data_IF_836342512587
#
_entry.id   IF_836342512587
#
_cell.length_a   1.000
_cell.length_b   1.000
_cell.length_c   1.000
_cell.angle_alpha   90.00
_cell.angle_beta   90.00
_cell.angle_gamma   90.00
#
_symmetry.space_group_name_H-M   'P 1'
#
loop_
_entity.id
_entity.type
_entity.pdbx_description
1 polymer ?
#
# COMPACT_ATOMS: atom_id res chain seq x y z
N UNK A 1 15.71 23.92 5.86
CA UNK A 1 16.96 24.91 5.84
C UNK A 1 17.24 25.35 5.42
N UNK A 2 17.66 25.28 3.85
CA UNK A 2 17.85 25.44 2.72
C UNK A 2 17.15 26.91 2.05
N UNK A 3 15.85 26.60 1.80
CA UNK A 3 14.84 27.15 1.35
C UNK A 3 14.64 28.87 2.61
N UNK A 4 14.76 28.40 3.45
CA UNK A 4 14.43 29.06 4.58
C UNK A 4 16.20 30.12 4.84
N UNK A 5 17.51 29.39 4.48
CA UNK A 5 18.63 30.36 4.50
C UNK A 5 18.08 31.23 3.88
N UNK A 6 17.34 31.28 2.35
CA UNK A 6 17.47 32.16 1.57
C UNK A 6 16.52 33.14 1.17
N UNK A 7 16.18 33.27 2.79
CA UNK A 7 14.95 34.26 2.78
C UNK A 7 13.79 33.76 2.01
N UNK A 8 13.60 32.67 1.27
CA UNK A 8 12.19 32.38 0.11
C UNK A 8 11.13 32.38 1.47
N UNK A 9 10.28 33.18 1.55
CA UNK A 9 8.73 32.83 2.59
C UNK A 9 7.24 32.57 1.81
N UNK A 10 7.90 32.30 0.27
CA UNK A 10 6.52 32.18 -0.67
C UNK A 10 6.13 30.85 -0.39
N UNK A 11 4.43 30.40 -0.13
CA UNK A 11 4.39 29.46 0.12
C UNK A 11 5.30 27.94 0.43
N UNK A 12 5.85 28.47 1.62
CA UNK A 12 7.10 27.66 1.78
C UNK A 12 6.61 26.42 2.86
N UNK A 13 5.60 26.71 3.69
CA UNK A 13 4.86 25.30 4.37
C UNK A 13 4.41 24.27 3.39
N UNK A 14 3.63 24.42 2.35
CA UNK A 14 3.28 23.53 0.98
C UNK A 14 4.56 22.70 0.35
N UNK A 15 5.33 23.83 -0.13
CA UNK A 15 6.34 23.42 -0.61
C UNK A 15 7.23 22.28 0.01
N UNK A 16 7.47 22.58 1.68
CA UNK A 16 8.06 21.88 2.17
C UNK A 16 7.36 20.44 2.61
N UNK A 17 6.37 20.30 2.78
CA UNK A 17 5.04 19.77 2.82
C UNK A 17 5.15 18.49 1.46
N UNK A 18 5.18 19.25 0.17
CA UNK A 18 5.09 18.54 -1.21
C UNK A 18 6.50 17.56 -0.87
N UNK A 19 7.11 18.26 -0.76
CA UNK A 19 8.82 17.29 -0.67
C UNK A 19 9.11 16.69 0.12
N UNK A 20 8.47 16.92 1.66
CA UNK A 20 8.47 15.99 2.79
C UNK A 20 7.74 14.56 2.26
N UNK A 21 6.61 14.97 1.73
CA UNK A 21 5.71 13.85 1.04
C UNK A 21 6.05 13.11 0.18
N UNK A 22 6.43 13.61 -0.97
CA UNK A 22 6.89 12.60 -1.73
C UNK A 22 8.54 11.90 -1.30
N UNK A 23 9.08 12.67 -0.42
CA UNK A 23 10.43 11.56 -0.38
C UNK A 23 10.05 10.62 1.12
N UNK A 24 8.61 10.97 1.56
CA UNK A 24 8.23 9.93 2.07
C UNK A 24 7.44 8.75 1.54
N UNK A 25 7.03 9.22 0.43
CA UNK A 25 6.02 8.40 -0.16
C UNK A 25 7.53 7.05 -1.31
N UNK A 26 8.33 8.09 -1.69
CA UNK A 26 9.17 7.76 -2.80
C UNK A 26 10.51 6.93 -2.45
N UNK A 27 10.87 7.23 -1.22
CA UNK A 27 12.13 6.79 -0.25
C UNK A 27 11.62 6.18 1.02
N UNK A 28 10.94 6.43 1.78
CA UNK A 28 10.95 6.00 3.08
C UNK A 28 9.72 4.73 2.78
N UNK A 29 8.74 4.82 2.39
CA UNK A 29 7.40 3.95 2.13
C UNK A 29 8.85 2.68 1.74
N UNK A 30 8.77 3.13 0.47
CA UNK A 30 9.13 1.95 -0.74
C UNK A 30 10.17 1.35 -0.04
N UNK A 31 11.38 2.01 0.49
CA UNK A 31 11.94 1.35 1.38
C UNK A 31 12.12 0.11 2.37
N UNK A 32 10.67 -0.06 2.48
CA UNK A 32 10.22 -0.63 3.71
C UNK A 32 10.27 -2.41 3.32
N UNK A 33 9.73 -2.48 1.79
CA UNK A 33 9.86 -3.77 0.84
C UNK A 33 10.79 -4.46 1.08
N UNK A 34 12.28 -3.95 0.71
CA UNK A 34 13.48 -4.75 0.47
C UNK A 34 14.35 -4.72 1.80
N UNK A 35 13.20 -3.87 2.91
CA UNK A 35 14.40 -3.97 4.26
C UNK A 35 13.70 -4.97 4.79
N UNK A 36 12.41 -5.82 4.56
CA UNK A 36 12.06 -7.23 5.28
C UNK A 36 13.19 -7.91 5.22
N UNK A 37 13.62 -7.65 3.74
CA UNK A 37 14.98 -9.10 3.87
C UNK A 37 15.72 -9.27 4.83
N UNK A 38 15.89 -8.15 5.92
CA UNK A 38 17.22 -7.98 6.84
C UNK A 38 15.99 -8.23 8.11
N UNK A 39 14.95 -8.83 8.11
CA UNK A 39 14.50 -8.97 9.78
C UNK A 39 14.78 -9.99 10.26
N UNK A 40 15.25 -10.41 11.60
CA UNK A 40 15.78 -11.38 12.24
C UNK A 40 14.77 -12.55 12.38
N UNK A 41 14.05 -12.78 12.04
CA UNK A 41 12.81 -13.96 12.66
C UNK A 41 13.22 -15.44 12.96
N UNK A 42 13.70 -15.74 14.18
CA UNK A 42 14.18 -16.95 14.90
C UNK A 42 12.97 -18.23 13.93
N UNK A 43 13.75 -19.51 13.63
CA UNK A 43 13.33 -20.12 12.72
C UNK A 43 13.03 -19.79 11.14
N UNK A 44 12.96 -18.77 10.75
CA UNK A 44 12.77 -18.20 10.06
C UNK A 44 13.98 -18.14 9.09
N UNK A 45 14.99 -18.30 9.22
CA UNK A 45 16.28 -17.21 8.36
C UNK A 45 16.26 -17.99 7.15
N UNK A 46 16.73 -17.14 6.07
CA UNK A 46 17.15 -17.62 4.62
C UNK A 46 15.65 -17.63 3.93
N UNK A 47 13.99 -17.26 4.45
CA UNK A 47 12.82 -17.03 3.82
C UNK A 47 12.50 -15.92 4.16
N UNK A 48 13.23 -15.45 4.23
CA UNK A 48 12.63 -13.80 4.22
C UNK A 48 11.64 -13.15 3.00
N UNK A 49 12.58 -13.42 1.66
CA UNK A 49 11.75 -13.07 0.19
C UNK A 49 10.40 -13.72 0.56
N UNK A 50 9.63 -14.74 1.43
CA UNK A 50 8.43 -15.14 1.05
C UNK A 50 7.80 -14.42 1.50
N UNK A 51 8.15 -13.15 2.81
CA UNK A 51 7.46 -12.03 3.23
C UNK A 51 7.25 -10.90 2.58
N UNK A 52 7.72 -10.87 1.15
CA UNK A 52 7.87 -9.98 0.13
C UNK A 52 7.17 -10.19 -0.90
N UNK A 53 6.65 -11.73 -0.89
CA UNK A 53 5.93 -12.56 -1.51
C UNK A 53 4.88 -12.54 -1.08
N UNK A 54 4.30 -12.53 0.32
CA UNK A 54 3.26 -12.39 0.79
C UNK A 54 2.27 -11.17 1.05
N UNK A 55 3.11 -10.03 1.27
CA UNK A 55 2.95 -8.47 1.01
C UNK A 55 2.51 -8.28 -0.83
N UNK A 56 3.06 -8.55 -1.28
CA UNK A 56 2.93 -7.91 -2.63
C UNK A 56 1.50 -9.04 -2.94
N UNK A 57 1.84 -10.41 -3.28
CA UNK A 57 0.36 -11.66 -3.50
C UNK A 57 -0.36 -10.72 -2.69
N UNK A 58 -0.78 -10.44 -1.45
CA UNK A 58 -1.75 -10.04 -0.68
C UNK A 58 -2.47 -8.62 -0.93
N UNK A 59 -1.77 -7.37 -1.24
CA UNK A 59 -2.05 -6.35 -1.60
C UNK A 59 -2.21 -6.04 -3.11
N UNK A 60 -1.91 -6.98 -3.78
CA UNK A 60 -2.06 -6.89 -5.19
C UNK A 60 -3.27 -7.53 -5.56
N UNK A 61 -3.28 -8.61 -5.20
CA UNK A 61 -4.88 -9.49 -5.07
C UNK A 61 -5.93 -9.16 -4.16
N UNK A 62 -5.86 -8.47 -3.25
CA UNK A 62 -7.13 -7.57 -2.59
C UNK A 62 -7.49 -6.57 -3.40
N UNK A 63 -6.59 -5.17 -4.38
CA UNK A 63 -6.69 -4.64 -5.56
C UNK A 63 -7.40 -5.46 -6.49
N UNK A 64 -7.16 -5.91 -6.75
CA UNK A 64 -8.00 -7.00 -8.18
C UNK A 64 -9.44 -7.47 -7.77
N UNK A 65 -9.24 -7.74 -6.60
CA UNK A 65 -10.77 -8.35 -5.96
C UNK A 65 -11.72 -7.39 -5.79
N UNK A 66 -10.91 -6.16 -4.78
CA UNK A 66 -11.92 -5.27 -4.44
C UNK A 66 -12.59 -4.72 -6.04
N UNK A 67 -12.10 -4.63 -6.96
CA UNK A 67 -12.46 -4.09 -8.42
C UNK A 67 -13.67 -5.01 -9.05
N UNK A 68 -13.19 -6.37 -8.84
CA UNK A 68 -14.41 -7.60 -9.44
C UNK A 68 -15.50 -7.62 -8.83
N UNK A 69 -15.15 -6.89 -7.12
CA UNK A 69 -16.50 -6.91 -6.30
C UNK A 69 -16.81 -5.81 -6.62
N UNK A 70 -16.34 -4.66 -6.90
CA UNK A 70 -16.54 -4.02 -6.87
C UNK A 70 -17.63 -3.32 -8.58
N UNK A 71 -17.16 -4.08 -9.44
CA UNK A 71 -17.85 -4.00 -10.53
C UNK A 71 -19.16 -5.15 -10.66
N UNK A 72 -18.85 -6.30 -10.02
CA UNK A 72 -19.92 -7.02 -9.96
C UNK A 72 -21.04 -6.46 -8.88
N UNK A 73 -20.87 -6.09 -7.73
CA UNK A 73 -21.88 -5.72 -7.02
C UNK A 73 -21.91 -4.50 -6.14
N UNK A 74 -20.93 -3.58 -6.82
CA UNK A 74 -20.36 -2.04 -6.44
C UNK A 74 -22.13 -1.22 -6.28
N UNK A 75 -22.55 -0.38 -5.47
CA UNK A 75 -23.31 0.18 -5.60
C UNK A 75 -23.25 1.57 -4.82
N UNK A 76 -22.38 1.65 -3.93
CA UNK A 76 -22.02 2.40 -2.82
C UNK A 76 -20.35 2.84 -3.27
N UNK A 77 -20.50 4.55 -4.12
CA UNK A 77 -18.80 4.94 -4.10
C UNK A 77 -18.99 5.72 -2.68
N UNK A 78 -17.12 4.90 -2.65
CA UNK A 78 -16.18 5.76 -1.21
C UNK A 78 -15.88 6.88 -1.59
N UNK A 79 -15.39 7.35 -2.42
CA UNK A 79 -15.31 8.58 -3.02
C UNK A 79 -15.27 9.04 -4.20
N UNK A 80 -16.43 9.47 -4.85
CA UNK A 80 -16.89 9.44 -6.42
C UNK A 80 -15.49 10.55 -7.03
N UNK A 81 -15.25 11.44 -5.98
CA UNK A 81 -14.39 12.92 -6.71
C UNK A 81 -12.96 12.71 -6.43
N UNK A 82 -12.24 11.63 -5.92
CA UNK A 82 -11.28 10.85 -5.69
C UNK A 82 -11.14 10.04 -6.41
N UNK A 83 -11.72 8.94 -6.32
CA UNK A 83 -11.91 7.62 -6.91
C UNK A 83 -12.92 7.10 -7.79
N UNK A 84 -13.68 7.23 -8.67
CA UNK A 84 -14.91 6.87 -9.10
C UNK A 84 -15.33 5.53 -9.41
N UNK A 85 -14.12 4.42 -9.47
CA UNK A 85 -13.81 3.10 -9.06
C UNK A 85 -13.99 2.62 -8.15
N UNK A 86 -13.92 2.92 -7.03
CA UNK A 86 -13.91 2.55 -5.58
C UNK A 86 -15.14 2.16 -5.23
N UNK A 87 -15.58 1.07 -4.54
CA UNK A 87 -17.31 1.22 -3.76
C UNK A 87 -16.29 0.20 -2.48
N UNK A 88 -17.38 0.14 -1.75
CA UNK A 88 -18.05 -0.09 -0.21
C UNK A 88 -18.25 -1.79 -0.27
N UNK A 89 -19.36 -2.10 -1.74
CA UNK A 89 -19.06 -3.31 -1.43
C UNK A 89 -17.84 -4.07 -1.98
N UNK A 90 -17.12 -3.36 -3.33
CA UNK A 90 -15.46 -3.67 -3.79
C UNK A 90 -14.98 -4.18 -2.75
N UNK A 91 -14.54 -3.10 -1.38
CA UNK A 91 -13.45 -2.67 -0.12
C UNK A 91 -13.97 -3.79 0.62
N UNK A 92 -15.26 -4.13 1.17
CA UNK A 92 -15.40 -5.39 1.91
C UNK A 92 -15.00 -6.78 1.31
N UNK A 93 -15.50 -6.69 -0.03
CA UNK A 93 -15.48 -8.23 -0.55
C UNK A 93 -13.86 -8.58 -0.91
N UNK A 94 -13.14 -7.53 -1.28
CA UNK A 94 -11.43 -7.59 -1.10
C UNK A 94 -10.82 -7.56 -0.13
N UNK A 95 -11.23 -6.97 1.05
CA UNK A 95 -10.62 -7.17 1.90
C UNK A 95 -11.02 -8.82 2.77
N UNK A 96 -12.17 -9.49 2.62
CA UNK A 96 -12.68 -10.45 2.99
C UNK A 96 -11.68 -11.80 2.21
N UNK A 97 -11.90 -11.78 0.40
CA UNK A 97 -10.69 -12.57 -0.04
C UNK A 97 -9.49 -12.19 0.45
N UNK A 98 -8.68 -10.90 0.25
CA UNK A 98 -7.62 -11.29 0.89
C UNK A 98 -7.38 -11.37 2.61
N UNK A 99 -8.08 -11.29 3.29
CA UNK A 99 -7.32 -12.12 4.30
C UNK A 99 -7.73 -13.54 4.37
N UNK A 100 -8.54 -14.02 3.54
CA UNK A 100 -8.67 -15.47 3.39
C UNK A 100 -7.36 -15.69 2.03
N UNK A 101 -6.85 -15.26 1.66
CA UNK A 101 -5.68 -15.33 0.92
C UNK A 101 -4.30 -15.70 2.03
N UNK A 102 -4.42 -14.29 2.62
CA UNK A 102 -3.17 -14.18 3.76
C UNK A 102 -3.27 -15.27 4.37
N UNK A 103 -4.57 -15.99 4.76
CA UNK A 103 -4.89 -17.31 5.70
C UNK A 103 -4.24 -18.61 4.91
N UNK A 104 -4.74 -18.78 4.02
CA UNK A 104 -4.28 -19.61 2.90
C UNK A 104 -2.67 -19.70 2.64
N UNK A 105 -2.08 -18.55 2.66
CA UNK A 105 -0.57 -18.05 2.18
C UNK A 105 -0.10 -18.44 3.65
N UNK A 106 -0.68 -18.52 4.70
CA UNK A 106 0.28 -18.92 5.81
C UNK A 106 1.54 -20.31 5.82
N UNK A 107 1.38 -20.83 5.32
CA UNK A 107 2.22 -21.69 4.89
C UNK A 107 3.55 -21.25 4.52
N UNK A 108 4.02 -20.32 3.51
CA UNK A 108 5.12 -19.47 3.46
C UNK A 108 5.44 -18.37 4.13
N UNK A 109 5.02 -17.96 5.63
CA UNK A 109 5.24 -17.49 6.21
C UNK A 109 5.67 -17.95 7.79
N UNK A 110 6.19 -16.95 8.62
CA UNK A 110 6.44 -17.57 10.35
C UNK A 110 4.76 -17.12 11.25
N UNK A 111 3.51 -17.63 10.27
CA UNK A 111 2.71 -16.55 11.11
C UNK A 111 2.09 -17.97 11.03
N UNK A 112 1.33 -18.42 12.31
CA UNK A 112 -0.62 -19.09 11.85
C UNK A 112 -1.63 -18.68 11.04
N UNK A 113 -2.43 -19.31 10.29
CA UNK A 113 -3.22 -18.77 9.44
C UNK A 113 -4.59 -17.84 10.43
N UNK A 114 -4.63 -17.93 11.47
CA UNK A 114 -5.31 -16.59 11.50
C UNK A 114 -4.69 -15.40 11.81
N UNK A 115 -3.02 -15.85 12.14
CA UNK A 115 -2.52 -14.24 12.55
C UNK A 115 -2.35 -13.62 10.99
N UNK A 116 -1.65 -15.07 10.00
CA UNK A 116 -1.53 -14.24 8.45
C UNK A 116 -2.59 -13.57 8.03
N UNK A 117 -4.45 -14.10 8.29
CA UNK A 117 -5.32 -13.51 8.14
C UNK A 117 -5.68 -11.81 8.45
N UNK A 118 -5.63 -12.33 9.27
CA UNK A 118 -5.32 -10.85 10.24
C UNK A 118 -4.19 -9.43 9.74
N UNK A 119 -3.34 -10.15 9.56
CA UNK A 119 -2.48 -8.96 9.21
C UNK A 119 -2.57 -8.31 7.82
N UNK A 120 -3.13 -9.95 6.81
CA UNK A 120 -3.65 -8.85 5.55
C UNK A 120 -4.66 -8.62 5.49
N UNK A 121 -5.36 -8.72 6.23
CA UNK A 121 -6.75 -7.59 7.04
C UNK A 121 -6.35 -6.43 6.80
N UNK A 122 -5.69 -6.16 8.40
CA UNK A 122 -5.01 -4.83 8.42
C UNK A 122 -3.78 -4.02 6.74
N UNK A 123 -3.12 -4.94 6.55
CA UNK A 123 -1.63 -4.02 5.28
C UNK A 123 -2.91 -3.86 4.11
N UNK A 124 -3.76 -4.42 3.87
CA UNK A 124 -4.99 -4.42 2.27
C UNK A 124 -6.20 -3.25 2.82
N UNK A 125 -6.05 -3.05 3.95
CA UNK A 125 -6.88 -2.29 4.40
C UNK A 125 -6.50 -0.75 3.99
N UNK A 126 -4.93 -0.78 4.95
CA UNK A 126 -4.27 0.65 5.26
C UNK A 126 -4.04 0.95 3.51
N UNK A 127 -3.23 0.10 2.52
CA UNK A 127 -3.30 0.13 1.58
C UNK A 127 -4.06 0.54 0.60
N UNK A 128 -5.41 0.18 0.30
CA UNK A 128 -6.65 0.73 0.22
C UNK A 128 -6.49 2.52 0.69
N UNK A 129 -6.46 2.46 1.88
CA UNK A 129 -6.63 3.94 2.14
C UNK A 129 -5.48 4.85 1.60
N UNK A 130 -4.26 4.55 1.64
CA UNK A 130 -3.17 4.84 0.98
C UNK A 130 -3.16 5.07 -0.36
N UNK A 131 -3.87 4.11 -1.15
CA UNK A 131 -4.25 4.53 -2.44
C UNK A 131 -5.41 5.51 -2.77
N UNK A 132 -6.32 5.84 -1.34
CA UNK A 132 -7.26 6.90 -1.88
C UNK A 132 -6.39 8.42 -2.11
N UNK A 133 -5.17 8.21 -1.04
CA UNK A 133 -4.34 9.43 -0.93
C UNK A 133 -3.74 9.78 -1.87
N UNK A 134 -2.89 8.77 -2.25
CA UNK A 134 -2.60 8.77 -4.04
C UNK A 134 -3.48 9.08 -4.81
N UNK A 135 -4.73 8.53 -4.81
CA UNK A 135 -5.33 9.30 -5.90
C UNK A 135 -5.66 10.76 -5.14
N UNK A 136 -5.85 11.06 -4.32
CA UNK A 136 -6.62 12.62 -4.01
C UNK A 136 -5.27 13.55 -4.58
N UNK A 137 -3.79 12.55 -3.80
CA UNK A 137 -2.58 13.92 -4.41
C UNK A 137 -2.96 14.01 -6.31
N UNK A 138 -3.43 13.07 -6.59
CA UNK A 138 -3.04 13.16 -8.38
C UNK A 138 -4.36 14.07 -8.66
N UNK A 139 -5.27 13.84 -7.70
CA UNK A 139 -6.47 14.95 -8.79
C UNK A 139 -6.16 16.26 -8.15
N UNK A 140 -5.56 16.72 -7.37
CA UNK A 140 -4.88 17.97 -6.62
C UNK A 140 -3.66 18.39 -7.62
N UNK A 141 -2.83 17.96 -8.12
CA UNK A 141 -1.75 17.75 -9.21
C UNK A 141 -2.89 18.32 -10.80
N UNK A 142 -4.26 17.85 -10.94
CA UNK A 142 -4.64 17.74 -11.89
C UNK A 142 -4.08 16.68 -12.80
N UNK A 143 -3.92 15.57 -13.15
CA UNK A 143 -3.31 14.20 -13.32
C UNK A 143 -3.92 13.23 -12.36
N UNK A 144 -4.51 12.04 -13.64
CA UNK A 144 -4.98 11.35 -13.53
C UNK A 144 -4.07 10.10 -12.77
N UNK A 145 -3.17 9.57 -13.63
CA UNK A 145 -2.35 8.55 -13.49
C UNK A 145 -0.61 9.53 -13.27
N UNK A 146 -0.02 8.52 -12.69
CA UNK A 146 1.71 9.04 -12.58
C UNK A 146 2.90 9.33 -13.49
N UNK A 147 2.27 8.51 -14.89
CA UNK A 147 2.93 8.39 -15.93
C UNK A 147 1.94 7.56 -17.25
N UNK A 148 2.47 7.74 -18.09
CA UNK A 148 1.70 6.85 -19.08
C UNK A 148 3.10 5.77 -19.76
N UNK A 149 3.48 4.48 -18.86
CA UNK A 149 4.33 4.02 -19.36
C UNK A 149 3.90 3.05 -20.35
N UNK A 150 2.51 2.53 -20.32
CA UNK A 150 1.76 1.33 -21.32
C UNK A 150 0.54 2.42 -21.44
N UNK A 151 0.20 2.39 -23.42
CA UNK A 151 -1.22 3.10 -23.60
C UNK A 151 -2.16 1.99 -23.31
N UNK A 152 -2.85 2.53 -22.34
CA UNK A 152 -4.31 1.67 -22.12
C UNK A 152 -3.99 0.52 -21.04
N UNK A 153 -3.14 0.07 -19.93
CA UNK A 153 -3.38 0.18 -18.48
C UNK A 153 -2.35 1.68 -17.84
N UNK A 154 -2.62 1.81 -16.38
CA UNK A 154 -2.39 3.20 -16.00
C UNK A 154 -0.67 2.85 -15.63
N UNK A 155 0.13 3.79 -15.17
CA UNK A 155 1.08 4.02 -14.97
C UNK A 155 1.59 2.63 -13.76
N UNK A 156 2.97 2.12 -13.72
CA UNK A 156 3.30 1.00 -13.13
C UNK A 156 3.24 1.34 -11.51
N UNK A 157 3.80 2.86 -11.13
CA UNK A 157 3.69 3.42 -10.14
C UNK A 157 2.15 3.58 -9.40
N UNK A 158 1.35 3.26 -10.36
CA UNK A 158 0.04 3.48 -9.42
C UNK A 158 -0.49 2.35 -9.37
N UNK A 159 0.11 0.99 -9.68
CA UNK A 159 0.19 -0.11 -8.83
C UNK A 159 0.76 -0.44 -8.05
N UNK A 160 1.76 0.55 -7.61
CA UNK A 160 2.87 0.72 -6.69
C UNK A 160 1.61 1.58 -5.23
N UNK A 161 0.73 2.43 -5.40
CA UNK A 161 -0.01 3.18 -4.06
C UNK A 161 -0.20 2.37 -3.43
N UNK A 162 -1.01 1.53 -3.40
CA UNK A 162 -1.39 0.70 -2.28
C UNK A 162 0.00 0.04 -1.29
N UNK A 163 0.79 -0.84 -1.90
CA UNK A 163 2.16 -1.02 -1.59
C UNK A 163 2.95 -0.05 -1.06
N UNK A 164 2.85 0.75 -1.66
CA UNK A 164 3.72 1.88 -0.64
C UNK A 164 3.55 2.74 1.25
N UNK A 165 1.63 2.38 1.23
CA UNK A 165 1.23 2.52 2.31
C UNK A 165 1.09 0.60 3.00
N UNK A 166 0.90 0.13 2.65
CA UNK A 166 1.21 -1.35 3.25
C UNK A 166 2.64 -1.94 3.65
N UNK A 167 3.63 -1.40 3.04
CA UNK A 167 4.94 -1.99 3.22
C UNK A 167 5.17 -1.63 4.33
N UNK A 168 5.41 -0.24 5.23
CA UNK A 168 6.12 -0.03 6.36
C UNK A 168 5.37 -0.89 7.51
N UNK A 169 3.80 -0.66 7.47
CA UNK A 169 2.73 -1.22 8.11
C UNK A 169 3.40 -2.81 8.77
N UNK A 170 3.27 -3.53 7.12
CA UNK A 170 3.95 -4.88 7.39
C UNK A 170 5.15 -4.91 7.96
N UNK A 171 6.11 -4.17 7.92
CA UNK A 171 7.70 -4.12 8.16
C UNK A 171 7.32 -3.97 9.95
N UNK A 172 6.96 -2.56 10.20
CA UNK A 172 6.74 -2.53 11.80
C UNK A 172 6.02 -3.52 12.41
N UNK A 173 5.18 -4.65 11.74
CA UNK A 173 3.79 -5.67 12.33
C UNK A 173 5.04 -6.23 12.62
N UNK A 174 5.63 -7.30 11.89
CA UNK A 174 6.59 -8.33 11.68
C UNK A 174 8.09 -7.85 12.29
N UNK A 175 8.53 -6.69 12.51
CA UNK A 175 9.50 -6.37 13.38
C UNK A 175 9.42 -6.15 15.06
N UNK A 176 7.92 -5.71 15.56
CA UNK A 176 7.44 -5.79 16.97
C UNK A 176 7.09 -7.22 17.42
N UNK A 177 6.78 -8.07 16.37
CA UNK A 177 6.45 -8.78 17.07
C UNK A 177 6.64 -10.69 16.95
N UNK A 178 7.66 -10.55 15.95
CA UNK A 178 8.72 -11.38 15.13
C UNK A 178 10.06 -11.33 15.03
N UNK A 179 10.11 -10.16 14.91
CA UNK A 179 12.11 -10.06 15.16
C UNK A 179 13.06 -9.57 16.36
N UNK A 180 13.57 -10.41 16.81
CA UNK A 180 14.44 -9.36 17.51
C UNK A 180 15.58 -8.51 17.62
#
# INVERSE_FOLDING_TARGET
ALTALRGDTERFLERIAHQQWAIMIAVYCISHVPFLLFLDIPGFQGQQIFLIIFLIVTVQGSDVLQYVFGKLFGKHRVSPNVSPSKTWEGLIGGLASASLLGAALSFMTPFSPLQAGAIAFMICTLGFLGGLVASAIKRDQGVKDWGQLIEGHGGMLDRADSLVFAAPIFFHIVRFYWSV
#
